data_IF_763692506085
#
_entry.id   IF_763692506085
#
_cell.length_a   1.000
_cell.length_b   1.000
_cell.length_c   1.000
_cell.angle_alpha   90.00
_cell.angle_beta   90.00
_cell.angle_gamma   90.00
#
_symmetry.space_group_name_H-M   'P 1'
#
loop_
_entity.id
_entity.type
_entity.pdbx_description
1 polymer ?
#
# COMPACT_ATOMS: atom_id res chain seq x y z
N UNK A 1 -1.81 -6.99 10.68
CA UNK A 1 -0.83 -6.07 12.01
C UNK A 1 -0.23 -7.12 13.20
N UNK A 2 0.98 -6.84 13.33
CA UNK A 2 1.79 -7.72 14.09
C UNK A 2 2.17 -7.35 16.23
N UNK A 3 2.50 -5.52 16.15
CA UNK A 3 3.04 -5.71 17.38
C UNK A 3 1.72 -5.08 18.39
N UNK A 4 0.48 -5.09 17.77
CA UNK A 4 -0.53 -4.55 18.66
C UNK A 4 -0.43 -2.74 18.41
N UNK A 5 0.64 -1.99 18.22
CA UNK A 5 1.12 -0.88 18.61
C UNK A 5 0.24 0.45 17.42
N UNK A 6 -0.24 0.09 16.16
CA UNK A 6 -0.32 0.57 15.04
C UNK A 6 -1.57 2.01 15.10
N UNK A 7 -2.68 1.39 16.36
CA UNK A 7 -3.97 2.19 16.33
C UNK A 7 -3.60 3.19 17.50
N UNK A 8 -3.20 2.49 18.64
CA UNK A 8 -2.42 3.30 19.73
C UNK A 8 -1.33 4.53 19.11
N UNK A 9 -0.48 4.40 18.43
CA UNK A 9 0.32 5.30 18.20
C UNK A 9 -0.66 6.94 17.45
N UNK A 10 -0.95 6.39 16.42
CA UNK A 10 -2.23 7.13 15.45
C UNK A 10 -3.16 7.76 16.67
N UNK A 11 -3.29 7.28 17.59
CA UNK A 11 -4.25 8.21 18.96
C UNK A 11 -3.13 8.93 19.73
N UNK A 12 -1.90 8.33 19.52
CA UNK A 12 -0.78 9.30 20.87
C UNK A 12 -0.47 10.26 20.10
N UNK A 13 0.04 10.44 18.46
CA UNK A 13 -0.02 11.02 17.61
C UNK A 13 -1.28 12.24 17.19
N UNK A 14 -2.21 12.23 17.85
CA UNK A 14 -3.22 12.76 17.29
C UNK A 14 -4.01 13.38 18.60
N UNK A 15 -4.80 15.54 17.70
CA UNK A 15 -5.35 15.84 19.34
C UNK A 15 -6.71 15.04 19.60
N UNK A 16 -7.14 14.66 18.24
CA UNK A 16 -8.40 14.33 18.71
C UNK A 16 -8.52 13.05 18.10
N UNK A 17 -9.19 11.68 18.56
CA UNK A 17 -9.52 10.17 17.79
C UNK A 17 -10.27 9.95 18.44
N UNK A 18 -11.13 9.49 17.41
CA UNK A 18 -12.33 8.47 17.53
C UNK A 18 -12.34 7.55 16.81
N UNK A 19 -13.22 6.21 17.89
CA UNK A 19 -13.42 5.22 17.22
C UNK A 19 -14.72 5.24 17.25
N UNK A 20 -16.06 4.80 16.22
CA UNK A 20 -17.04 4.54 16.34
C UNK A 20 -16.83 3.12 15.33
N UNK A 21 -17.54 1.65 16.22
CA UNK A 21 -18.13 0.93 15.73
C UNK A 21 -19.05 0.06 16.40
N UNK A 22 -19.94 -0.14 14.97
CA UNK A 22 -21.22 -0.74 15.41
C UNK A 22 -21.15 -2.37 15.25
N UNK A 23 -22.00 -3.44 16.04
CA UNK A 23 -21.81 -5.05 15.74
C UNK A 23 -23.59 -5.17 15.97
N UNK A 24 -24.12 -5.85 15.33
CA UNK A 24 -25.35 -6.23 14.96
C UNK A 24 -25.87 -7.62 15.43
N UNK A 25 -24.52 -8.15 16.00
CA UNK A 25 -24.83 -9.48 17.21
C UNK A 25 -24.76 -9.04 18.25
N UNK A 26 -24.47 -8.33 18.42
CA UNK A 26 -24.28 -7.36 19.82
C UNK A 26 -25.98 -6.19 20.14
N UNK A 27 -26.25 -5.64 19.13
CA UNK A 27 -27.36 -4.78 18.78
C UNK A 27 -26.32 -3.48 19.65
N UNK A 28 -25.39 -3.21 19.67
CA UNK A 28 -24.64 -2.06 19.84
C UNK A 28 -23.88 -1.12 18.88
N UNK A 29 -23.89 -0.05 19.26
CA UNK A 29 -23.10 0.66 18.79
C UNK A 29 -22.07 1.38 20.01
N UNK A 30 -20.96 1.29 19.87
CA UNK A 30 -20.08 1.80 20.25
C UNK A 30 -19.08 2.91 19.51
N UNK A 31 -18.83 4.44 20.36
CA UNK A 31 -18.51 5.74 20.37
C UNK A 31 -17.39 6.28 21.56
N UNK A 32 -16.35 6.13 21.59
CA UNK A 32 -15.33 6.50 22.24
C UNK A 32 -14.56 7.39 21.52
N UNK A 33 -13.96 8.99 22.59
CA UNK A 33 -13.31 9.97 21.83
C UNK A 33 -12.03 10.05 22.57
N UNK A 34 -10.73 9.91 22.16
CA UNK A 34 -9.38 10.27 22.68
C UNK A 34 -8.95 11.49 22.59
N UNK A 35 -8.47 12.53 23.72
CA UNK A 35 -7.73 13.68 23.09
C UNK A 35 -6.43 13.55 24.02
N UNK A 36 -6.01 15.14 23.67
CA UNK A 36 -4.40 15.31 23.84
C UNK A 36 -3.44 13.75 24.00
N UNK A 37 -3.46 13.20 22.70
CA UNK A 37 -2.18 12.36 22.47
C UNK A 37 -2.91 11.18 23.46
N UNK A 38 -4.26 10.92 23.15
CA UNK A 38 -4.48 9.67 24.15
C UNK A 38 -3.95 9.45 26.14
N UNK A 39 -3.79 10.85 26.30
CA UNK A 39 -3.91 11.37 27.84
C UNK A 39 -5.20 11.42 28.09
N UNK A 40 -6.26 11.56 27.80
CA UNK A 40 -7.49 12.00 27.83
C UNK A 40 -8.33 11.22 27.66
N UNK A 41 -9.60 10.49 28.02
CA UNK A 41 -10.48 9.54 27.22
C UNK A 41 -11.88 10.50 27.54
N UNK A 42 -12.26 10.45 26.56
CA UNK A 42 -13.89 10.79 26.90
C UNK A 42 -14.88 10.11 27.45
N UNK A 43 -16.28 9.86 27.49
CA UNK A 43 -16.98 9.08 27.93
C UNK A 43 -17.17 7.90 26.81
N UNK A 44 -17.47 6.63 27.07
CA UNK A 44 -18.38 6.03 26.03
C UNK A 44 -19.23 5.58 26.14
N UNK A 45 -19.94 6.24 25.04
CA UNK A 45 -21.39 5.88 24.60
C UNK A 45 -21.47 4.84 23.80
N UNK A 46 -22.49 4.49 24.46
CA UNK A 46 -23.28 2.88 24.21
C UNK A 46 -24.51 3.07 23.29
N UNK A 47 -25.17 2.74 22.41
CA UNK A 47 -26.37 2.91 22.10
C UNK A 47 -26.79 1.70 20.90
N UNK A 48 -27.58 1.57 21.37
CA UNK A 48 -29.02 0.37 20.51
C UNK A 48 -28.69 0.50 18.91
N UNK A 49 -28.67 -0.31 18.76
CA UNK A 49 -28.15 -0.57 16.90
C UNK A 49 -28.71 -1.58 16.25
N UNK A 50 -29.26 -1.12 15.00
CA UNK A 50 -30.03 -2.20 13.85
C UNK A 50 -29.11 -1.39 12.40
N UNK A 51 -28.84 -2.61 12.24
CA UNK A 51 -27.82 -2.02 10.94
C UNK A 51 -26.84 -2.69 10.56
N UNK A 52 -26.14 -2.32 9.03
CA UNK A 52 -24.59 -3.44 9.10
C UNK A 52 -23.60 -3.26 9.83
N UNK A 53 -22.97 -4.35 10.17
CA UNK A 53 -21.47 -3.99 10.86
C UNK A 53 -20.15 -2.88 9.98
N UNK A 54 -20.05 -2.05 10.87
CA UNK A 54 -19.15 -1.40 10.34
C UNK A 54 -17.95 -0.91 11.36
N UNK A 55 -16.65 -0.20 11.46
CA UNK A 55 -15.93 0.42 12.30
C UNK A 55 -15.50 1.34 11.19
N UNK A 56 -15.11 2.71 12.30
CA UNK A 56 -14.85 4.29 11.43
C UNK A 56 -13.69 4.46 12.31
N UNK A 57 -12.66 4.99 12.10
CA UNK A 57 -11.78 5.52 12.89
C UNK A 57 -11.30 6.73 12.45
N UNK A 58 -11.94 8.08 13.23
CA UNK A 58 -11.38 9.51 12.57
C UNK A 58 -10.39 10.60 13.56
N UNK A 59 -9.51 10.66 13.33
CA UNK A 59 -8.26 11.34 13.96
C UNK A 59 -7.69 12.83 13.23
N UNK A 60 -7.50 13.46 14.17
CA UNK A 60 -6.99 14.97 14.11
C UNK A 60 -5.60 14.52 14.22
N UNK A 61 -4.40 14.88 13.32
CA UNK A 61 -2.58 14.19 13.64
C UNK A 61 -2.56 16.09 14.58
N UNK A 62 -1.89 15.75 15.03
CA UNK A 62 -1.14 16.90 15.99
C UNK A 62 -0.13 16.73 15.18
N UNK A 63 -0.35 17.77 14.52
CA UNK A 63 0.23 18.63 13.20
C UNK A 63 1.92 19.10 14.24
N UNK A 64 1.86 19.98 15.47
CA UNK A 64 2.71 20.23 16.26
C UNK A 64 4.09 19.44 16.08
N UNK A 65 3.85 18.10 16.58
CA UNK A 65 4.30 16.86 16.73
C UNK A 65 5.41 16.26 15.23
N UNK A 66 5.37 16.68 14.38
CA UNK A 66 5.38 16.72 12.83
C UNK A 66 5.87 18.24 12.42
N UNK A 67 6.03 19.35 13.26
CA UNK A 67 6.71 20.30 12.67
C UNK A 67 5.59 20.95 11.57
N UNK A 68 4.49 20.85 11.67
CA UNK A 68 3.45 21.26 10.54
C UNK A 68 2.63 22.00 10.66
N UNK A 69 1.81 22.96 10.40
CA UNK A 69 1.10 23.69 10.48
C UNK A 69 -0.39 23.15 9.53
N UNK A 70 -0.77 22.34 8.15
CA UNK A 70 -1.74 22.00 7.55
C UNK A 70 -0.56 20.61 6.99
N UNK A 71 -2.38 19.82 6.34
CA UNK A 71 -1.20 18.73 6.06
C UNK A 71 -1.43 19.01 3.92
N UNK A 72 -0.32 19.72 3.95
CA UNK A 72 0.75 20.10 2.19
C UNK A 72 -0.31 19.22 1.15
N UNK A 73 0.32 19.45 0.36
CA UNK A 73 0.12 19.08 -1.18
C UNK A 73 0.54 17.81 -1.00
N UNK A 74 2.03 17.36 -1.14
CA UNK A 74 2.56 16.05 -0.76
C UNK A 74 1.88 15.17 0.07
N UNK A 75 2.03 15.45 1.17
CA UNK A 75 1.43 14.38 2.28
C UNK A 75 -0.05 14.54 1.75
N UNK A 76 -0.75 15.28 1.23
CA UNK A 76 -2.07 14.53 0.99
C UNK A 76 -1.84 13.88 -0.18
N UNK A 77 -1.10 13.49 -1.31
CA UNK A 77 -0.49 13.63 -2.47
C UNK A 77 -0.04 11.73 -1.87
N UNK A 78 0.60 11.75 -0.66
CA UNK A 78 1.52 10.40 -0.77
C UNK A 78 0.69 9.34 0.26
N UNK A 79 -0.74 10.24 1.08
CA UNK A 79 -1.87 9.22 1.58
C UNK A 79 -2.94 9.26 0.51
N UNK A 80 -3.17 9.57 -0.28
CA UNK A 80 -3.70 9.26 -1.47
C UNK A 80 -3.25 7.69 -2.35
N UNK A 81 -2.26 8.24 -2.73
CA UNK A 81 -1.69 6.72 -3.49
C UNK A 81 -1.20 6.13 -2.62
N UNK A 82 -1.23 6.13 -1.03
CA UNK A 82 -1.30 4.92 -0.03
C UNK A 82 -3.29 4.39 0.03
N UNK A 83 -3.76 5.19 -0.57
CA UNK A 83 -5.44 4.71 -0.60
C UNK A 83 -5.61 3.73 -1.85
N UNK A 84 -4.71 4.39 -3.25
CA UNK A 84 -4.44 3.27 -4.34
C UNK A 84 -3.94 2.18 -4.01
N UNK A 85 -2.77 1.86 -3.20
CA UNK A 85 -2.06 0.78 -2.63
C UNK A 85 -3.02 -0.06 -2.34
N UNK A 86 -3.46 0.40 -1.73
CA UNK A 86 -4.53 -0.59 -0.74
C UNK A 86 -5.56 -1.28 -1.79
N UNK A 87 -6.42 -0.40 -2.75
CA UNK A 87 -7.11 -0.95 -3.33
C UNK A 87 -6.43 -1.27 -4.76
N UNK A 88 -5.56 -1.34 -4.83
CA UNK A 88 -4.59 -2.72 -6.00
C UNK A 88 -4.15 -4.06 -5.47
N UNK A 89 -3.62 -4.09 -3.62
CA UNK A 89 -3.08 -5.07 -3.04
C UNK A 89 -4.16 -5.65 -2.17
N UNK A 90 -4.80 -4.86 -1.91
CA UNK A 90 -6.24 -6.06 -1.15
C UNK A 90 -7.48 -6.62 -2.07
N UNK A 91 -7.61 -7.62 -1.95
CA UNK A 91 -8.87 -9.04 -2.61
C UNK A 91 -10.05 -8.29 -2.12
N UNK A 92 -10.99 -8.30 -3.14
CA UNK A 92 -12.60 -8.24 -2.93
C UNK A 92 -12.80 -7.35 -2.33
N UNK A 93 -12.37 -6.09 -2.44
CA UNK A 93 -12.78 -4.58 -1.58
C UNK A 93 -12.77 -3.23 -2.33
N UNK A 94 -13.81 -2.53 -2.50
CA UNK A 94 -14.14 -1.07 -3.13
C UNK A 94 -13.93 -0.01 -2.55
N UNK A 95 -12.49 0.70 -2.73
CA UNK A 95 -11.68 1.87 -1.93
C UNK A 95 -12.96 2.99 -2.34
N UNK A 96 -13.30 4.25 -1.58
CA UNK A 96 -13.33 5.31 -1.69
C UNK A 96 -12.40 6.22 -1.13
N UNK A 97 -12.31 7.43 -2.00
CA UNK A 97 -10.91 8.58 -1.46
C UNK A 97 -12.10 9.66 -1.73
N UNK A 98 -12.08 10.16 -1.16
CA UNK A 98 -13.37 11.23 -0.28
C UNK A 98 -14.69 11.33 -0.97
N UNK A 99 -15.05 10.49 -1.02
CA UNK A 99 -16.48 10.44 -1.71
C UNK A 99 -16.66 9.30 -3.08
N UNK A 100 -15.01 9.62 -3.53
CA UNK A 100 -15.50 8.80 -5.28
C UNK A 100 -14.12 7.91 -4.97
N UNK A 101 -15.56 6.67 -5.69
CA UNK A 101 -14.44 5.39 -6.33
C UNK A 101 -12.76 5.26 -6.75
N UNK A 102 -12.55 4.72 -6.28
CA UNK A 102 -10.87 4.67 -6.85
C UNK A 102 -10.79 3.62 -8.00
N UNK A 103 -10.60 4.16 -9.37
CA UNK A 103 -10.58 3.16 -10.43
C UNK A 103 -9.78 2.16 -10.81
N UNK A 104 -9.42 1.60 -9.41
CA UNK A 104 -8.25 0.46 -9.37
C UNK A 104 -9.16 -1.18 -9.23
N UNK A 105 -8.59 -2.01 -10.15
CA UNK A 105 -9.81 -3.46 -10.03
C UNK A 105 -8.71 -4.23 -10.18
N UNK A 106 -7.86 -4.58 -9.29
CA UNK A 106 -7.00 -5.66 -8.82
C UNK A 106 -5.10 -4.67 -8.86
N UNK A 107 -4.14 -5.92 -8.65
CA UNK A 107 -3.14 -5.35 -8.63
C UNK A 107 -2.45 -5.06 -10.07
N UNK A 108 -3.02 -5.92 -10.87
CA UNK A 108 -2.26 -5.83 -12.94
C UNK A 108 -2.71 -3.88 -12.52
N UNK A 109 -4.00 -3.67 -12.61
CA UNK A 109 -4.73 -2.45 -13.16
C UNK A 109 -3.83 -1.38 -12.20
N UNK A 110 -3.52 -1.65 -10.83
CA UNK A 110 -2.77 -0.45 -10.08
C UNK A 110 -1.24 -0.58 -10.66
N UNK A 111 -0.39 -1.58 -11.39
CA UNK A 111 0.44 -1.64 -11.93
C UNK A 111 0.53 -0.84 -13.00
N UNK A 112 -0.79 -0.87 -14.08
CA UNK A 112 -0.84 0.11 -15.47
C UNK A 112 -0.92 1.60 -14.95
N UNK A 113 -1.10 1.86 -13.24
CA UNK A 113 -1.09 3.49 -13.39
C UNK A 113 0.32 3.82 -12.83
N UNK A 114 0.81 2.99 -12.84
CA UNK A 114 2.93 3.32 -12.89
C UNK A 114 3.45 3.37 -14.34
N UNK A 115 2.92 2.49 -15.47
CA UNK A 115 3.45 2.29 -16.05
C UNK A 115 2.95 3.06 -18.11
N UNK A 116 1.28 3.36 -17.33
CA UNK A 116 0.76 3.94 -18.32
C UNK A 116 1.33 5.32 -18.81
N UNK A 117 1.53 5.26 -20.06
CA UNK A 117 2.36 6.28 -20.85
C UNK A 117 3.69 6.72 -20.75
N UNK A 118 4.45 5.56 -19.91
CA UNK A 118 5.71 5.54 -20.20
C UNK A 118 5.75 4.55 -21.37
N UNK A 119 7.11 5.50 -22.09
CA UNK A 119 8.12 4.33 -23.55
C UNK A 119 9.03 4.02 -22.75
N UNK A 120 9.97 3.07 -23.63
CA UNK A 120 11.30 2.94 -23.68
C UNK A 120 12.04 4.33 -24.56
N UNK A 121 13.28 3.72 -24.56
CA UNK A 121 14.22 4.52 -25.22
C UNK A 121 14.00 4.73 -26.73
N UNK A 122 13.33 3.88 -27.47
CA UNK A 122 12.80 3.93 -28.56
C UNK A 122 11.47 4.02 -28.75
N UNK A 123 10.71 4.66 -28.09
CA UNK A 123 9.64 5.51 -27.84
C UNK A 123 8.43 4.70 -27.96
N UNK A 124 8.61 3.65 -27.81
CA UNK A 124 7.44 2.38 -27.96
C UNK A 124 7.20 1.85 -26.36
N UNK A 125 6.16 1.98 -26.38
CA UNK A 125 4.92 2.26 -24.84
C UNK A 125 5.74 0.43 -24.12
N UNK A 126 6.00 0.45 -22.87
CA UNK A 126 6.57 -0.31 -21.95
C UNK A 126 5.77 -1.31 -21.80
N UNK A 127 6.30 -2.88 -22.00
CA UNK A 127 5.96 -4.13 -22.37
C UNK A 127 5.80 -4.56 -20.48
N UNK A 128 4.75 -5.02 -20.09
CA UNK A 128 4.75 -5.58 -18.30
C UNK A 128 4.25 -6.91 -18.62
N UNK A 129 4.45 -7.82 -18.19
CA UNK A 129 4.62 -9.08 -17.84
C UNK A 129 4.04 -9.32 -16.52
N UNK A 130 3.08 -9.61 -16.90
CA UNK A 130 2.45 -10.31 -15.25
C UNK A 130 1.65 -11.28 -15.17
N UNK A 131 1.76 -12.02 -14.23
CA UNK A 131 1.51 -13.39 -13.68
C UNK A 131 1.18 -13.39 -12.25
N UNK A 132 -0.38 -14.13 -11.64
CA UNK A 132 -0.38 -14.75 -10.95
C UNK A 132 -0.01 -15.90 -10.55
N UNK A 133 0.79 -16.07 -10.25
CA UNK A 133 1.48 -17.41 -9.70
C UNK A 133 0.82 -18.09 -8.59
N UNK A 134 -0.20 -17.85 -7.88
CA UNK A 134 -1.00 -18.48 -6.94
C UNK A 134 -1.73 -17.15 -6.10
N UNK A 135 -2.68 -17.77 -5.00
CA UNK A 135 -3.17 -16.99 -4.48
C UNK A 135 -2.37 -16.29 -3.31
N UNK A 136 -1.44 -16.14 -3.40
CA UNK A 136 -0.33 -15.47 -2.00
C UNK A 136 0.43 -14.67 -3.17
N UNK A 137 0.73 -14.94 -4.43
CA UNK A 137 1.28 -14.50 -5.19
C UNK A 137 1.11 -13.81 -6.85
N UNK A 138 1.61 -12.70 -6.53
CA UNK A 138 1.30 -11.73 -8.35
C UNK A 138 2.53 -11.30 -8.72
N UNK A 139 3.16 -11.08 -9.96
CA UNK A 139 4.37 -10.25 -10.07
C UNK A 139 3.56 -9.70 -11.32
N UNK A 140 4.47 -8.42 -11.36
CA UNK A 140 4.67 -7.75 -12.27
C UNK A 140 5.99 -7.03 -12.88
N UNK A 141 6.44 -7.73 -14.01
CA UNK A 141 7.73 -7.09 -14.53
C UNK A 141 7.40 -6.16 -16.00
N UNK A 142 8.54 -5.11 -15.97
CA UNK A 142 8.91 -4.12 -16.68
C UNK A 142 9.97 -3.72 -17.13
N UNK A 143 10.69 -3.19 -18.15
CA UNK A 143 11.79 -2.42 -18.27
C UNK A 143 12.24 -1.13 -17.49
N UNK A 144 13.45 -0.89 -17.28
CA UNK A 144 13.73 -0.06 -15.97
C UNK A 144 14.82 1.00 -16.49
N UNK A 145 14.31 2.10 -16.99
CA UNK A 145 15.86 3.01 -17.40
C UNK A 145 16.67 3.51 -16.49
N UNK A 146 16.26 3.36 -15.14
CA UNK A 146 16.91 3.97 -13.95
C UNK A 146 17.71 3.26 -12.49
N UNK A 147 18.23 1.69 -13.43
CA UNK A 147 18.89 0.93 -12.90
C UNK A 147 17.13 -0.18 -12.13
N UNK A 148 17.79 -0.91 -10.75
CA UNK A 148 17.08 -1.80 -10.25
C UNK A 148 15.80 -0.60 -9.62
N UNK A 149 14.52 -1.06 -9.53
CA UNK A 149 13.37 -0.33 -9.52
C UNK A 149 12.50 -1.35 -8.87
N UNK A 150 11.68 -1.54 -7.57
CA UNK A 150 10.52 -2.22 -7.12
C UNK A 150 9.72 -1.52 -6.39
N UNK A 151 8.46 -2.06 -6.53
CA UNK A 151 7.17 -1.38 -5.83
C UNK A 151 6.16 -3.14 -4.92
N UNK A 152 6.26 -3.49 -3.86
CA UNK A 152 6.54 -4.54 -3.44
C UNK A 152 5.35 -4.39 -2.31
N UNK A 153 4.52 -5.52 -1.68
CA UNK A 153 3.83 -5.42 -1.17
C UNK A 153 3.75 -6.40 -0.23
N UNK A 154 3.55 -6.93 1.24
CA UNK A 154 3.25 -8.05 2.40
C UNK A 154 2.25 -7.82 3.18
N UNK A 155 1.11 -8.63 2.36
CA UNK A 155 -0.42 -8.61 3.19
C UNK A 155 -0.69 -7.06 3.46
N UNK A 156 -0.81 -6.40 2.21
CA UNK A 156 -1.24 -5.16 2.03
C UNK A 156 -0.20 -3.88 2.15
N UNK A 157 1.26 -4.28 3.41
CA UNK A 157 1.74 -3.39 3.55
C UNK A 157 3.00 -3.03 2.52
N UNK A 158 3.06 -1.65 2.34
CA UNK A 158 4.12 -1.28 1.64
C UNK A 158 5.49 -1.25 1.89
N UNK A 159 6.02 -2.25 0.94
CA UNK A 159 7.46 -2.65 1.41
C UNK A 159 8.51 -1.42 0.57
N UNK A 160 8.58 -0.18 1.28
CA UNK A 160 9.53 0.94 0.23
C UNK A 160 10.75 0.28 0.20
N UNK A 161 11.16 -0.28 0.53
CA UNK A 161 12.96 -0.72 0.77
C UNK A 161 13.52 -2.34 0.42
N UNK A 162 12.07 -2.74 -0.32
CA UNK A 162 11.80 -4.17 -0.72
C UNK A 162 12.21 -5.01 0.65
N UNK A 163 12.88 -6.18 0.36
CA UNK A 163 12.90 -6.84 1.17
C UNK A 163 13.36 -8.53 0.70
N UNK A 164 13.44 -9.64 1.55
CA UNK A 164 13.74 -11.34 1.19
C UNK A 164 12.73 -11.82 -0.05
N UNK A 165 11.42 -11.12 0.02
CA UNK A 165 10.28 -11.69 -0.69
C UNK A 165 10.49 -10.88 -2.34
N UNK A 166 11.24 -9.41 -2.56
CA UNK A 166 11.52 -8.89 -3.54
C UNK A 166 12.66 -9.82 -4.45
N UNK A 167 14.00 -10.25 -3.61
CA UNK A 167 15.17 -11.05 -3.66
C UNK A 167 14.80 -12.27 -4.24
N UNK A 168 13.98 -13.20 -3.62
CA UNK A 168 13.13 -14.05 -4.19
C UNK A 168 13.11 -13.93 -5.16
N UNK A 169 12.22 -13.13 -5.41
CA UNK A 169 11.55 -13.45 -6.97
C UNK A 169 12.46 -12.46 -8.05
N UNK A 170 13.03 -11.89 -7.82
CA UNK A 170 14.39 -11.11 -8.56
C UNK A 170 15.43 -11.95 -8.71
N UNK A 171 16.08 -12.64 -8.04
CA UNK A 171 17.17 -13.35 -8.21
C UNK A 171 16.88 -14.45 -8.96
N UNK A 172 15.34 -15.04 -9.11
CA UNK A 172 14.79 -16.26 -9.94
C UNK A 172 15.15 -15.70 -11.59
N UNK A 173 14.33 -14.75 -11.37
CA UNK A 173 14.08 -13.82 -13.32
C UNK A 173 15.76 -13.46 -13.35
N UNK A 174 16.63 -12.81 -12.49
CA UNK A 174 17.89 -12.33 -13.04
C UNK A 174 18.59 -13.84 -13.21
N UNK A 175 18.99 -15.17 -12.58
CA UNK A 175 19.16 -16.22 -12.97
C UNK A 175 18.75 -16.58 -14.38
N UNK A 176 17.63 -16.83 -14.47
CA UNK A 176 17.03 -17.52 -16.13
C UNK A 176 17.63 -16.41 -17.08
N UNK A 177 17.59 -14.99 -16.82
CA UNK A 177 18.18 -14.15 -18.06
C UNK A 177 19.49 -14.36 -18.12
N UNK A 178 20.70 -14.08 -17.03
CA UNK A 178 21.42 -14.71 -17.29
C UNK A 178 22.00 -15.71 -18.47
N UNK A 179 21.33 -17.00 -17.59
CA UNK A 179 21.43 -18.47 -18.61
C UNK A 179 21.09 -18.15 -20.33
N UNK A 180 20.26 -17.55 -20.08
CA UNK A 180 20.27 -17.47 -22.05
C UNK A 180 20.83 -16.46 -22.50
N UNK A 181 21.24 -15.49 -21.75
CA UNK A 181 22.65 -14.59 -22.27
C UNK A 181 23.81 -15.36 -22.29
N UNK A 182 24.14 -16.15 -21.77
CA UNK A 182 25.60 -16.63 -21.77
C UNK A 182 25.42 -17.99 -22.76
N UNK A 183 24.04 -18.46 -23.18
CA UNK A 183 24.03 -19.21 -24.28
C UNK A 183 23.93 -18.46 -25.64
N UNK A 184 23.91 -17.47 -25.73
CA UNK A 184 23.62 -16.76 -27.14
C UNK A 184 24.99 -15.85 -27.16
N UNK A 185 25.47 -15.22 -25.90
CA UNK A 185 26.81 -14.30 -26.09
C UNK A 185 27.94 -15.54 -25.72
N UNK A 186 28.05 -15.95 -27.26
CA UNK A 186 29.49 -17.02 -27.25
C UNK A 186 30.39 -16.25 -27.66
N UNK A 187 31.13 -15.67 -26.69
CA UNK A 187 32.76 -14.96 -27.02
C UNK A 187 32.74 -13.06 -26.52
N UNK A 188 31.19 -12.53 -26.02
CA UNK A 188 31.15 -11.50 -25.60
C UNK A 188 31.75 -11.38 -23.54
N UNK A 189 32.00 -10.24 -23.12
CA UNK A 189 32.04 -10.41 -21.98
C UNK A 189 31.18 -10.81 -20.93
N UNK A 190 31.48 -11.53 -19.77
CA UNK A 190 30.27 -12.08 -18.92
C UNK A 190 29.53 -11.04 -18.48
N UNK A 191 28.16 -11.58 -18.60
CA UNK A 191 27.57 -10.23 -17.93
C UNK A 191 27.02 -10.83 -16.33
N UNK A 192 27.30 -9.82 -15.80
CA UNK A 192 26.88 -10.28 -13.75
C UNK A 192 25.95 -9.60 -13.50
N UNK A 193 25.27 -9.92 -12.39
CA UNK A 193 24.00 -9.58 -11.53
C UNK A 193 24.91 -8.15 -11.00
N UNK A 194 23.57 -6.93 -11.25
CA UNK A 194 24.27 -5.73 -10.76
C UNK A 194 24.29 -5.91 -9.34
N UNK A 195 25.19 -5.53 -8.49
CA UNK A 195 25.37 -5.87 -7.10
C UNK A 195 24.56 -4.48 -6.21
#
# INVERSE_FOLDING_TARGET
>A
GRNGYGAKLCNIFSTKFTVETACKEYKKLFKQTWTVNMTMAGETKLKHFVGEDFTRVTFQPDLSKFKMTVLDKDTVALMSRRAYDIAGTAKNITVFLNGKKLPVKGFRSYVDMYIKDKVDDTGNALKVIHEKVNDRWEVCLTMSERGFQQVSFVNCIATTKGGRHVDYVADQIVNKLIDVVKKKNKGGVGVKPFQ
#
